data_IF_049047028007
#
_entry.id   IF_049047028007
#
_cell.length_a   1.000
_cell.length_b   1.000
_cell.length_c   1.000
_cell.angle_alpha   90.00
_cell.angle_beta   90.00
_cell.angle_gamma   90.00
#
_symmetry.space_group_name_H-M   'P 1'
#
loop_
_entity.id
_entity.type
_entity.pdbx_description
1 polymer ?
#
# COMPACT_ATOMS: atom_id res chain seq x y z
N UNK A 1 -19.01 11.06 -17.58
CA UNK A 1 -19.12 9.71 -16.78
C UNK A 1 -17.71 10.31 -15.44
N UNK A 2 -17.47 9.54 -14.58
CA UNK A 2 -16.58 10.10 -13.58
C UNK A 2 -15.34 9.55 -13.93
N UNK A 3 -14.22 9.54 -14.87
CA UNK A 3 -13.39 9.29 -14.87
C UNK A 3 -12.48 8.77 -13.71
N UNK A 4 -12.92 7.43 -13.33
CA UNK A 4 -11.93 6.85 -11.87
C UNK A 4 -10.35 6.75 -12.44
N UNK A 5 -9.67 7.71 -12.27
CA UNK A 5 -8.17 8.18 -12.41
C UNK A 5 -7.68 7.07 -11.31
N UNK A 6 -7.52 6.10 -11.80
CA UNK A 6 -6.97 4.73 -10.65
C UNK A 6 -5.37 5.17 -11.27
N UNK A 7 -4.66 4.91 -9.91
CA UNK A 7 -3.31 4.55 -10.22
C UNK A 7 -2.77 3.38 -9.97
N UNK A 8 -1.79 3.09 -10.59
CA UNK A 8 -1.55 1.61 -10.78
C UNK A 8 -0.15 1.66 -10.91
N UNK A 9 0.56 1.03 -10.41
CA UNK A 9 2.05 0.42 -10.07
C UNK A 9 2.09 -1.05 -10.52
N UNK A 10 2.83 -1.75 -11.17
CA UNK A 10 3.25 -2.55 -11.01
C UNK A 10 4.62 -3.30 -11.19
N UNK A 11 5.07 -4.59 -10.31
CA UNK A 11 6.90 -4.75 -10.93
C UNK A 11 6.84 -6.16 -10.69
N UNK A 12 7.60 -6.37 -11.57
CA UNK A 12 8.20 -8.10 -11.27
C UNK A 12 9.15 -8.03 -10.17
N UNK A 13 9.16 -8.95 -9.34
CA UNK A 13 10.29 -9.49 -8.39
C UNK A 13 10.72 -10.49 -8.29
N UNK A 14 11.84 -11.37 -8.35
CA UNK A 14 12.24 -12.40 -8.35
C UNK A 14 12.42 -13.25 -6.90
N UNK A 15 11.13 -13.23 -6.37
CA UNK A 15 11.05 -14.05 -4.86
C UNK A 15 9.90 -14.54 -4.89
N UNK A 16 9.32 -15.59 -4.16
CA UNK A 16 8.16 -16.36 -4.23
C UNK A 16 7.52 -15.27 -3.15
N UNK A 17 6.30 -15.59 -3.58
CA UNK A 17 4.89 -14.78 -3.34
C UNK A 17 4.64 -14.98 -1.61
N UNK A 18 5.08 -15.85 -1.32
CA UNK A 18 5.54 -15.95 0.63
C UNK A 18 6.22 -14.84 0.93
N UNK A 19 7.51 -14.81 0.29
CA UNK A 19 8.70 -13.59 0.63
C UNK A 19 8.13 -12.21 0.07
N UNK A 20 7.64 -11.86 -0.56
CA UNK A 20 6.71 -10.70 -0.75
C UNK A 20 5.86 -10.41 -0.12
N UNK A 21 5.09 -11.54 0.05
CA UNK A 21 4.00 -11.17 1.25
C UNK A 21 4.03 -10.92 2.43
N UNK A 22 5.58 -11.78 2.74
CA UNK A 22 6.15 -11.45 4.10
C UNK A 22 6.40 -9.97 4.15
N UNK A 23 7.33 -9.51 3.37
CA UNK A 23 7.64 -7.94 3.41
C UNK A 23 6.47 -6.78 3.14
N UNK A 24 4.98 -6.93 2.69
CA UNK A 24 4.50 -6.41 2.75
C UNK A 24 3.64 -6.23 4.18
N UNK A 25 3.62 -7.67 4.95
CA UNK A 25 3.29 -7.32 6.17
C UNK A 25 3.92 -7.37 7.46
N UNK A 26 5.36 -7.26 6.96
CA UNK A 26 6.47 -7.34 8.31
C UNK A 26 6.39 -5.61 8.57
N UNK A 27 6.38 -4.93 10.01
CA UNK A 27 6.14 -4.21 9.71
C UNK A 27 7.80 -3.24 10.19
N UNK A 28 9.03 -4.09 9.81
CA UNK A 28 10.57 -3.66 10.02
C UNK A 28 10.45 -3.05 8.27
N UNK A 29 10.13 -3.95 7.47
CA UNK A 29 10.40 -3.80 5.94
C UNK A 29 9.11 -2.68 5.88
N UNK A 30 7.77 -2.77 5.88
CA UNK A 30 7.02 -1.71 6.04
C UNK A 30 7.71 -0.20 6.80
N UNK A 31 8.82 -0.39 8.00
CA UNK A 31 8.97 0.82 7.57
C UNK A 31 10.12 1.48 6.94
N UNK A 32 10.67 0.12 6.35
CA UNK A 32 12.20 0.63 5.19
C UNK A 32 11.40 1.00 3.84
N UNK A 33 10.29 0.45 3.44
CA UNK A 33 9.68 1.15 2.13
C UNK A 33 8.73 2.28 2.34
N UNK A 34 7.83 2.30 3.40
CA UNK A 34 7.47 3.52 3.71
C UNK A 34 7.67 4.52 4.30
N UNK A 35 9.16 4.87 3.96
CA UNK A 35 9.76 5.95 5.11
C UNK A 35 9.52 6.12 6.15
N UNK A 36 9.87 5.26 7.19
CA UNK A 36 9.72 5.19 8.37
C UNK A 36 8.64 5.32 8.93
N UNK A 37 7.38 4.74 8.74
CA UNK A 37 5.95 4.46 8.50
C UNK A 37 6.06 3.29 9.46
N UNK A 38 5.61 2.84 10.31
CA UNK A 38 4.75 1.79 11.05
C UNK A 38 3.22 1.21 10.80
N UNK A 39 3.41 -0.01 10.83
CA UNK A 39 1.58 -0.47 10.38
C UNK A 39 1.36 -0.73 11.56
N UNK A 40 0.20 -0.67 12.40
CA UNK A 40 -0.11 -1.38 13.23
C UNK A 40 -2.17 -2.10 12.81
N UNK A 41 -1.66 -3.34 12.11
CA UNK A 41 -3.02 -3.85 11.96
C UNK A 41 -2.49 -5.37 12.41
N UNK A 42 -3.83 -6.04 13.03
CA UNK A 42 -4.20 -7.53 13.09
C UNK A 42 -4.13 -8.24 11.69
N UNK A 43 -3.75 -7.60 10.56
CA UNK A 43 -4.58 -8.36 9.36
C UNK A 43 -5.37 -9.28 9.09
N UNK A 44 -6.46 -8.83 9.78
CA UNK A 44 -7.69 -9.26 9.85
C UNK A 44 -8.99 -8.78 8.94
N UNK A 45 -9.64 -9.10 8.07
CA UNK A 45 -10.79 -8.71 7.33
C UNK A 45 -11.84 -7.91 8.16
N UNK A 46 -11.72 -6.76 7.45
CA UNK A 46 -13.11 -5.97 8.46
C UNK A 46 -12.28 -5.04 9.63
N UNK A 47 -10.75 -5.76 9.91
CA UNK A 47 -10.07 -4.74 11.02
C UNK A 47 -9.52 -3.54 10.46
N UNK A 48 -9.66 -3.02 11.97
CA UNK A 48 -8.22 -1.42 11.33
C UNK A 48 -6.94 -2.15 11.16
N UNK A 49 -7.01 -0.48 10.10
CA UNK A 49 -5.52 -0.40 10.18
C UNK A 49 -4.74 0.84 10.24
N UNK A 50 -3.36 1.16 11.15
CA UNK A 50 -3.10 2.35 11.37
C UNK A 50 -1.83 2.18 10.88
N UNK A 51 -1.16 3.39 9.76
CA UNK A 51 -0.05 4.02 9.66
C UNK A 51 0.39 4.94 10.60
N UNK A 52 1.35 4.79 10.96
CA UNK A 52 1.97 6.13 12.54
C UNK A 52 3.21 6.11 11.70
N UNK A 53 3.61 7.62 11.79
CA UNK A 53 4.88 7.91 11.07
C UNK A 53 4.69 9.15 12.13
N UNK A 54 6.33 10.16 11.75
CA UNK A 54 6.38 11.21 12.27
C UNK A 54 7.45 12.22 10.60
N UNK A 55 6.08 12.75 10.57
CA UNK A 55 6.30 14.10 9.21
C UNK A 55 6.70 15.37 9.54
N UNK A 56 7.73 16.06 9.32
CA UNK A 56 8.57 17.27 9.85
C UNK A 56 8.29 17.53 11.69
N UNK A 57 8.43 16.15 12.01
CA UNK A 57 8.65 16.62 13.87
C UNK A 57 7.47 16.63 14.29
N UNK A 58 6.46 15.78 13.52
CA UNK A 58 4.43 16.11 13.90
C UNK A 58 4.47 14.38 13.60
N UNK A 59 4.17 13.88 14.43
CA UNK A 59 3.49 12.56 14.34
C UNK A 59 2.27 12.73 13.79
N UNK A 60 1.98 11.63 12.83
CA UNK A 60 0.67 11.37 11.87
C UNK A 60 0.43 9.82 12.03
N UNK A 61 -1.05 10.27 12.21
CA UNK A 61 -1.61 8.61 12.10
C UNK A 61 -2.67 8.54 10.93
N UNK A 62 -2.74 7.62 9.98
CA UNK A 62 -3.55 7.31 8.60
C UNK A 62 -4.11 6.06 9.52
N UNK A 63 -5.99 6.48 8.81
CA UNK A 63 -6.15 5.39 9.72
C UNK A 63 -6.95 4.68 7.94
N UNK A 64 -7.40 2.93 8.30
CA UNK A 64 -8.28 2.35 7.13
C UNK A 64 -8.61 0.93 7.37
N UNK A 65 -8.76 0.46 6.85
CA UNK A 65 -9.70 -1.04 7.27
C UNK A 65 -9.44 -1.56 6.33
N UNK A 66 -8.87 -3.07 6.81
CA UNK A 66 -8.68 -3.96 5.87
C UNK A 66 -9.93 -5.07 5.33
N UNK A 67 -9.90 -5.06 3.91
CA UNK A 67 -11.50 -5.41 3.31
C UNK A 67 -11.10 -6.89 2.80
N UNK A 68 -9.82 -7.42 2.22
CA UNK A 68 -9.40 -8.70 2.10
C UNK A 68 -8.13 -8.49 2.07
N UNK A 69 -7.67 -10.40 2.73
CA UNK A 69 -6.64 -10.78 2.75
C UNK A 69 -6.43 -11.85 2.63
N UNK A 70 -5.40 -12.13 1.32
CA UNK A 70 -5.08 -13.18 0.72
C UNK A 70 -3.83 -13.70 0.75
N UNK A 71 -3.04 -14.22 1.68
CA UNK A 71 -1.89 -14.57 2.03
C UNK A 71 -1.45 -14.95 1.00
N UNK A 72 -0.13 -14.47 0.12
CA UNK A 72 0.99 -14.86 -0.85
C UNK A 72 0.35 -14.14 -2.37
N UNK A 73 -0.90 -13.44 -2.87
CA UNK A 73 -2.10 -13.33 -3.17
C UNK A 73 -2.77 -12.08 -3.31
N UNK A 74 -3.36 -11.59 -2.25
CA UNK A 74 -4.38 -10.21 -2.60
C UNK A 74 -4.60 -9.56 -1.14
N UNK A 75 -4.15 -8.27 -0.99
CA UNK A 75 -4.50 -7.23 -0.18
C UNK A 75 -5.04 -6.25 -0.36
N UNK A 76 -6.46 -6.13 -0.34
CA UNK A 76 -6.82 -4.47 0.15
C UNK A 76 -7.29 -4.11 1.14
N UNK A 77 -7.10 -2.49 1.21
CA UNK A 77 -7.11 -1.47 2.47
C UNK A 77 -7.44 -0.81 1.79
N UNK A 78 -8.62 0.31 2.70
CA UNK A 78 -8.90 1.41 2.56
C UNK A 78 -7.55 2.65 2.98
N UNK A 79 -7.42 3.57 2.70
CA UNK A 79 -6.49 4.44 3.41
C UNK A 79 -7.13 5.62 3.22
N UNK A 80 -6.98 6.35 4.68
CA UNK A 80 -7.43 7.90 4.94
C UNK A 80 -6.31 8.50 5.63
N UNK A 81 -6.16 9.88 5.57
CA UNK A 81 -5.28 10.37 6.04
C UNK A 81 -5.96 11.33 6.50
N UNK A 82 -6.31 11.92 7.98
CA UNK A 82 -6.71 13.12 8.75
C UNK A 82 -6.15 14.12 8.47
N UNK A 83 -4.95 14.00 7.87
CA UNK A 83 -3.79 15.48 7.29
C UNK A 83 -4.42 15.91 6.46
N UNK A 84 -5.26 15.62 5.36
CA UNK A 84 -6.20 15.96 4.22
C UNK A 84 -6.93 17.11 4.34
N UNK A 85 -7.44 17.25 5.50
CA UNK A 85 -8.68 18.09 6.40
C UNK A 85 -10.13 18.13 5.42
N UNK A 86 -10.36 16.80 5.07
CA UNK A 86 -11.41 16.24 4.11
C UNK A 86 -11.91 15.89 5.63
N UNK A 87 -13.34 15.64 5.49
CA UNK A 87 -14.11 14.88 6.28
C UNK A 87 -14.46 13.29 6.44
N UNK A 88 -14.39 12.91 7.67
CA UNK A 88 -13.91 11.34 7.93
C UNK A 88 -15.32 10.32 7.42
N UNK A 89 -14.94 10.46 5.65
CA UNK A 89 -16.34 9.74 5.02
C UNK A 89 -15.96 8.95 4.22
N UNK A 90 -16.74 7.83 3.97
CA UNK A 90 -15.99 6.60 3.15
C UNK A 90 -16.05 7.51 1.87
N UNK A 91 -16.66 8.29 1.20
CA UNK A 91 -15.98 8.98 0.16
C UNK A 91 -14.60 9.42 -0.39
N UNK A 92 -14.11 9.82 1.08
CA UNK A 92 -12.63 10.32 0.97
C UNK A 92 -11.14 9.63 1.27
N UNK A 93 -12.14 8.01 1.58
CA UNK A 93 -10.80 7.06 1.49
C UNK A 93 -10.47 6.42 0.36
N UNK A 94 -9.29 6.27 0.14
CA UNK A 94 -8.69 5.28 -1.22
C UNK A 94 -8.65 4.13 -0.78
N UNK A 95 -9.09 3.02 -2.01
CA UNK A 95 -8.41 1.55 -1.73
C UNK A 95 -7.42 1.60 -2.33
N UNK A 96 -6.80 0.96 -1.53
CA UNK A 96 -5.19 0.30 -1.93
C UNK A 96 -5.23 -1.12 -2.27
N UNK A 97 -5.25 -1.60 -3.77
CA UNK A 97 -5.09 -2.81 -3.79
C UNK A 97 -3.87 -3.19 -4.05
N UNK A 98 -3.59 -4.31 -3.38
CA UNK A 98 -2.57 -5.10 -3.72
C UNK A 98 -2.69 -6.50 -4.11
N UNK A 99 -1.99 -6.86 -5.57
CA UNK A 99 -2.07 -8.43 -5.69
C UNK A 99 -0.64 -8.53 -6.28
N UNK A 100 -0.39 -9.86 -5.96
CA UNK A 100 0.68 -10.73 -6.07
C UNK A 100 0.24 -12.27 -7.25
N UNK A 101 0.69 -11.69 -8.15
CA UNK A 101 0.62 -12.74 -9.22
C UNK A 101 2.08 -13.62 -9.46
N UNK A 102 1.71 -15.20 -9.73
CA UNK A 102 2.98 -16.15 -9.91
C UNK A 102 3.21 -16.96 -8.93
N UNK A 103 4.20 -18.39 -9.35
CA UNK A 103 4.22 -19.29 -8.63
C UNK A 103 5.97 -19.03 -8.49
N UNK A 104 6.77 -18.29 -9.00
CA UNK A 104 8.11 -18.23 -9.16
C UNK A 104 8.29 -16.59 -9.19
N UNK A 105 9.03 -16.01 -10.09
CA UNK A 105 9.51 -14.64 -9.89
C UNK A 105 7.63 -14.11 -10.10
N UNK A 106 7.40 -13.27 -9.00
CA UNK A 106 6.29 -12.79 -9.12
C UNK A 106 5.67 -11.46 -9.58
N UNK A 107 4.77 -10.90 -9.99
CA UNK A 107 4.22 -9.69 -10.20
C UNK A 107 3.50 -8.93 -9.64
N UNK A 108 3.99 -8.23 -8.46
CA UNK A 108 3.71 -7.67 -7.28
C UNK A 108 2.83 -5.59 -8.46
N UNK A 109 1.71 -5.59 -8.20
CA UNK A 109 0.66 -4.94 -8.37
C UNK A 109 -0.18 -3.98 -7.54
N UNK A 110 0.58 -2.94 -7.54
CA UNK A 110 -0.49 -2.14 -6.46
C UNK A 110 -1.40 -0.77 -6.92
N UNK A 111 -2.21 -0.87 -7.01
CA UNK A 111 -3.47 0.02 -7.25
C UNK A 111 -4.34 0.67 -6.14
N UNK A 112 -4.19 2.32 -6.56
CA UNK A 112 -4.90 3.03 -5.66
C UNK A 112 -6.33 3.85 -6.60
N UNK A 113 -7.20 3.53 -6.19
CA UNK A 113 -9.01 4.30 -6.93
C UNK A 113 -8.84 5.81 -5.86
N UNK A 114 -10.19 6.29 -6.52
CA UNK A 114 -10.77 7.33 -6.05
C UNK A 114 -9.62 9.11 -5.59
N UNK A 115 -8.78 8.71 -6.80
CA UNK A 115 -8.02 9.88 -7.49
C UNK A 115 -8.91 11.16 -7.83
N UNK A 116 -8.68 12.25 -7.20
CA UNK A 116 -9.77 13.31 -7.74
C UNK A 116 -10.00 14.08 -8.87
N UNK A 117 -8.41 13.97 -9.41
CA UNK A 117 -7.80 14.33 -10.62
C UNK A 117 -6.74 13.45 -11.43
N UNK A 118 -6.58 13.62 -12.56
CA UNK A 118 -5.45 13.00 -13.42
C UNK A 118 -4.11 13.49 -13.02
N UNK A 119 -4.11 14.30 -12.27
CA UNK A 119 -3.12 14.98 -12.03
C UNK A 119 -2.30 13.91 -10.44
N UNK A 120 -3.22 14.04 -9.86
CA UNK A 120 -2.84 13.14 -8.25
C UNK A 120 -2.73 11.48 -8.89
N UNK A 121 -3.63 11.17 -9.78
CA UNK A 121 -3.50 9.58 -10.33
C UNK A 121 -2.13 9.66 -10.45
N UNK A 122 -1.37 10.52 -11.40
CA UNK A 122 0.45 9.86 -12.21
C UNK A 122 1.02 10.11 -10.62
N UNK A 123 0.73 11.15 -9.64
CA UNK A 123 1.38 11.66 -8.64
C UNK A 123 1.83 10.96 -7.76
N UNK A 124 0.82 10.03 -7.61
CA UNK A 124 0.44 8.90 -6.91
C UNK A 124 1.29 7.49 -7.85
N UNK A 125 0.81 7.39 -9.33
CA UNK A 125 1.83 6.12 -9.70
C UNK A 125 3.11 6.32 -9.54
N UNK A 126 3.47 7.53 -9.69
CA UNK A 126 5.00 7.65 -9.38
C UNK A 126 5.32 7.39 -8.10
N UNK A 127 4.71 7.84 -7.03
CA UNK A 127 5.25 7.31 -5.68
C UNK A 127 5.08 6.01 -5.56
N UNK A 128 3.94 5.23 -6.03
CA UNK A 128 3.73 3.82 -6.13
C UNK A 128 4.88 2.83 -6.93
N UNK A 129 5.40 3.28 -7.78
CA UNK A 129 6.33 2.80 -8.67
C UNK A 129 7.41 2.82 -7.75
N UNK A 130 7.71 3.68 -7.24
CA UNK A 130 8.83 3.65 -5.96
C UNK A 130 8.97 3.15 -4.88
N UNK A 131 7.67 2.83 -4.15
CA UNK A 131 7.16 2.12 -3.47
C UNK A 131 7.62 0.77 -3.86
N UNK A 132 7.02 0.11 -4.70
CA UNK A 132 7.18 -1.20 -5.44
C UNK A 132 8.87 -1.68 -5.93
N UNK A 133 9.13 -0.79 -6.07
CA UNK A 133 10.73 -0.92 -6.30
C UNK A 133 11.40 -1.12 -4.96
N UNK A 134 11.16 -0.46 -4.06
CA UNK A 134 11.77 -0.78 -2.46
C UNK A 134 11.39 -2.47 -2.17
N UNK A 135 10.11 -2.37 -2.37
CA UNK A 135 9.24 -3.77 -1.89
C UNK A 135 10.00 -4.54 -2.50
N UNK A 136 10.32 -4.44 -3.87
CA UNK A 136 11.13 -5.22 -4.82
C UNK A 136 12.59 -5.22 -4.37
N UNK A 137 13.25 -4.49 -4.09
CA UNK A 137 14.68 -4.23 -3.49
C UNK A 137 14.96 -5.73 -2.15
N UNK A 138 13.85 -5.66 -1.31
CA UNK A 138 13.69 -5.65 0.20
C UNK A 138 13.18 -7.35 -0.06
N UNK A 139 12.58 -8.10 -0.80
CA UNK A 139 12.28 -9.13 -0.95
C UNK A 139 13.40 -9.88 -1.67
N UNK A 140 14.26 -9.17 -2.68
CA UNK A 140 15.36 -9.83 -3.86
C UNK A 140 16.69 -10.11 -2.83
N UNK A 141 16.48 -8.76 -1.64
CA UNK A 141 18.25 -9.38 -0.67
C UNK A 141 17.78 -10.83 -0.45
N UNK A 142 19.06 -11.06 -0.51
CA UNK A 142 19.11 -12.14 -0.13
C UNK A 142 20.27 -12.52 1.40
N UNK A 143 19.13 -12.67 2.54
CA UNK A 143 20.31 -13.03 3.75
C UNK A 143 21.07 -13.68 3.37
#
# INVERSE_FOLDING_TARGET
>A
MPEDHVATASIAIDASPDRVWEVLTDPEAIREFMFGTTVVTDWTVGGPIRWQGEWQGRAYEDRGVILEVEPGRRLVCTHFSPLSGKPDVPENYHTLTWTITGDGPVELTLSQDNNPDEAAALHSTTMWDSLVRSVKDIAERRD
#
